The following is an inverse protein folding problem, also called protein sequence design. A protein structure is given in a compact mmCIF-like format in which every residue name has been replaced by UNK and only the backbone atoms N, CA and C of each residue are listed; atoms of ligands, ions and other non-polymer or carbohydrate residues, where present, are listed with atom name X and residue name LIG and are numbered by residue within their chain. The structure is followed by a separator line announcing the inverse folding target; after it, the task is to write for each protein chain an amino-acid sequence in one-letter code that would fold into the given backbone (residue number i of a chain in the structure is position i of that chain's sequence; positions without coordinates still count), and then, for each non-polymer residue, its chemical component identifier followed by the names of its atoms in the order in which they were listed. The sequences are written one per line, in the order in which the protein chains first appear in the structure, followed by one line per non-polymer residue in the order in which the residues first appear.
data_IF_769170282997
#
_entry.id   IF_769170282997
#
_cell.length_a   1.000
_cell.length_b   1.000
_cell.length_c   1.000
_cell.angle_alpha   90.00
_cell.angle_beta   90.00
_cell.angle_gamma   90.00
#
_symmetry.space_group_name_H-M   'P 1'
#
loop_
_entity.id
_entity.type
_entity.pdbx_description
1 polymer ?
#
# COMPACT_ATOMS: atom_id res chain seq x y z
N UNK A 1 6.59 -10.90 4.53
CA UNK A 1 5.44 -11.53 3.91
C UNK A 1 5.21 -10.72 2.35
N UNK A 2 5.36 -11.25 1.95
CA UNK A 2 4.50 -10.84 0.35
C UNK A 2 3.39 -10.18 0.27
N UNK A 3 2.61 -9.00 -0.24
CA UNK A 3 1.96 -8.07 -0.10
C UNK A 3 1.50 -7.40 -1.24
N UNK A 4 0.65 -7.68 -1.97
CA UNK A 4 0.21 -6.74 -3.73
C UNK A 4 -0.33 -5.95 -2.97
N UNK A 5 0.06 -4.39 -3.20
CA UNK A 5 -1.37 -3.29 -2.66
C UNK A 5 -2.19 -3.01 -3.82
N UNK A 6 -3.20 -2.91 -4.42
CA UNK A 6 -3.62 -2.14 -5.27
C UNK A 6 -4.27 -1.03 -4.80
N UNK A 7 -4.40 0.42 -5.18
CA UNK A 7 -5.49 1.37 -4.91
C UNK A 7 -6.28 2.51 -6.32
N UNK A 8 -7.05 2.62 -5.76
CA UNK A 8 -8.33 3.13 -7.22
C UNK A 8 -8.79 4.38 -6.31
N UNK A 9 -8.12 5.55 -6.84
CA UNK A 9 -8.20 7.01 -5.91
C UNK A 9 -8.10 7.59 -7.23
N UNK A 10 -9.22 8.69 -7.30
CA UNK A 10 -9.25 9.47 -8.45
C UNK A 10 -8.51 11.01 -7.92
N UNK A 11 -8.93 11.24 -6.44
CA UNK A 11 -7.83 12.40 -5.73
C UNK A 11 -6.58 12.46 -5.84
N UNK A 12 -5.93 13.29 -6.78
CA UNK A 12 -4.49 13.69 -7.12
C UNK A 12 -3.91 13.59 -5.27
N UNK A 13 -4.49 14.28 -4.50
CA UNK A 13 -3.61 14.70 -3.54
C UNK A 13 -3.54 13.90 -2.49
N UNK A 14 -4.63 12.68 -2.42
CA UNK A 14 -4.53 11.34 -1.91
C UNK A 14 -3.65 9.92 -2.39
N UNK A 15 -3.87 10.47 -3.66
CA UNK A 15 -2.80 9.20 -4.70
C UNK A 15 -1.34 9.39 -4.07
N UNK A 16 -1.59 10.77 -4.29
CA UNK A 16 0.63 10.89 -4.11
C UNK A 16 0.92 10.71 -2.73
N UNK A 17 0.02 10.64 -2.20
CA UNK A 17 0.59 10.47 -0.15
C UNK A 17 0.48 8.56 0.02
N UNK A 18 -0.31 8.02 -0.64
CA UNK A 18 -0.83 7.10 -0.91
C UNK A 18 1.15 6.26 -1.56
N UNK A 19 1.14 6.78 -2.86
CA UNK A 19 2.42 6.30 -3.40
C UNK A 19 3.57 6.93 -2.66
N UNK A 20 3.46 7.99 -1.76
CA UNK A 20 4.93 8.42 -1.36
C UNK A 20 5.19 7.44 0.06
N UNK A 21 4.17 7.11 0.29
CA UNK A 21 4.06 5.56 1.80
C UNK A 21 5.13 4.97 1.31
N UNK A 22 4.06 3.95 0.28
CA UNK A 22 3.96 2.58 -0.04
C UNK A 22 5.71 2.61 -0.55
N UNK A 23 6.71 3.55 -1.54
CA UNK A 23 7.89 3.55 -2.29
C UNK A 23 8.97 3.23 -0.66
N UNK A 24 8.53 3.82 0.21
CA UNK A 24 9.32 3.14 1.44
C UNK A 24 9.64 1.63 1.76
N UNK A 25 8.41 0.89 1.12
CA UNK A 25 7.57 -0.06 2.34
C UNK A 25 7.82 -1.14 0.63
N UNK A 26 7.89 -0.82 -0.26
CA UNK A 26 8.09 -1.63 -1.61
C UNK A 26 8.50 -1.31 -2.80
N UNK A 27 8.56 -1.64 -4.31
CA UNK A 27 8.99 -1.93 -5.87
C UNK A 27 7.40 -1.16 -6.49
N UNK A 28 7.64 -0.07 -6.56
CA UNK A 28 6.15 0.70 -7.67
C UNK A 28 6.68 -0.56 -9.19
N UNK A 29 5.05 -1.42 -9.63
CA UNK A 29 5.31 -2.26 -10.39
C UNK A 29 4.27 -1.21 -11.83
N UNK A 30 2.79 -0.98 -11.33
CA UNK A 30 1.89 0.42 -12.19
C UNK A 30 1.40 0.76 -11.68
N UNK A 31 1.16 2.24 -12.34
CA UNK A 31 0.40 3.45 -12.06
C UNK A 31 0.10 3.52 -10.42
N UNK A 32 -0.87 2.55 -10.03
CA UNK A 32 -1.77 2.54 -8.91
C UNK A 32 -1.39 0.52 -7.87
N UNK A 33 0.05 -0.02 -8.31
CA UNK A 33 0.28 -1.37 -7.59
C UNK A 33 1.59 -1.13 -7.36
N UNK A 34 1.59 -1.55 -6.23
CA UNK A 34 2.79 -1.91 -5.46
C UNK A 34 2.93 -3.38 -4.88
N UNK A 35 4.48 -4.00 -4.70
CA UNK A 35 4.94 -4.84 -4.31
C UNK A 35 5.59 -5.09 -3.08
N UNK A 36 5.10 -5.87 -2.08
CA UNK A 36 5.64 -5.02 -0.85
C UNK A 36 6.44 -6.52 0.00
N UNK A 37 7.74 -6.65 0.78
CA UNK A 37 7.60 -7.89 1.71
C UNK A 37 8.03 -6.91 2.90
N UNK A 38 6.73 -7.31 3.56
CA UNK A 38 6.48 -6.70 4.28
C UNK A 38 6.42 -7.48 6.09
N UNK A 39 7.36 -7.02 7.28
CA UNK A 39 7.56 -7.59 8.21
C UNK A 39 5.85 -7.49 8.68
N UNK A 40 5.53 -8.41 9.55
CA UNK A 40 4.16 -8.38 10.80
C UNK A 40 3.92 -6.54 11.02
N UNK A 41 5.45 -5.84 11.78
CA UNK A 41 5.68 -4.61 12.24
C UNK A 41 5.39 -3.76 11.38
N UNK A 42 5.86 -3.87 9.92
CA UNK A 42 5.67 -3.00 8.90
C UNK A 42 4.32 -2.89 7.88
N UNK A 43 3.57 -3.89 8.17
CA UNK A 43 2.26 -4.55 7.73
C UNK A 43 1.69 -3.12 8.96
N UNK A 44 1.42 -3.63 9.82
CA UNK A 44 0.86 -2.14 10.62
C UNK A 44 1.25 -1.03 10.41
N UNK A 45 2.17 -0.67 10.41
CA UNK A 45 2.90 0.55 9.97
C UNK A 45 2.40 1.49 8.83
N UNK A 46 2.13 0.67 7.80
CA UNK A 46 1.74 0.75 6.25
C UNK A 46 -0.13 0.98 7.18
N UNK A 47 -1.08 0.05 7.45
CA UNK A 47 -2.41 0.67 7.91
C UNK A 47 -2.16 1.83 8.85
N UNK A 48 -1.27 1.70 9.67
CA UNK A 48 -1.76 3.07 10.40
C UNK A 48 -1.72 4.21 9.61
N UNK A 49 -0.38 4.06 8.65
CA UNK A 49 -0.22 5.99 7.54
C UNK A 49 -1.33 5.80 6.41
N UNK A 50 -1.58 5.06 5.97
CA UNK A 50 -2.85 4.89 5.06
C UNK A 50 -4.02 5.87 5.35
N UNK A 51 -4.25 7.20 4.68
CA UNK A 51 -5.30 7.95 5.21
C UNK A 51 -6.77 7.03 4.81
N UNK A 52 -6.99 5.94 4.66
CA UNK A 52 -8.36 5.39 4.49
C UNK A 52 -8.30 3.96 4.87
N UNK A 53 -9.23 3.60 5.42
CA UNK A 53 -9.39 1.83 5.77
C UNK A 53 -9.25 0.75 4.51
N UNK A 54 -8.15 0.22 4.39
CA UNK A 54 -7.79 -1.00 3.34
C UNK A 54 -8.15 -2.04 3.81
N UNK A 55 -8.83 -2.77 2.65
CA UNK A 55 -9.25 -3.61 2.69
C UNK A 55 -8.58 -4.93 2.56
N UNK A 56 -8.11 -5.84 3.20
CA UNK A 56 -7.18 -7.48 3.09
C UNK A 56 -8.31 -8.87 2.09
N UNK A 57 -7.71 -8.78 1.30
CA UNK A 57 -7.92 -10.61 0.43
C UNK A 57 -6.79 -11.21 0.60
N UNK A 58 -7.20 -12.69 1.50
CA UNK A 58 -6.14 -13.48 1.91
C UNK A 58 -6.73 -14.31 0.76
N UNK A 59 -5.92 -15.04 -0.23
CA UNK A 59 -6.09 -16.07 -0.87
C UNK A 59 -6.64 -17.57 0.29
N UNK A 60 -7.28 -17.63 0.60
CA UNK A 60 -8.07 -18.92 1.13
C UNK A 60 -7.05 -20.04 1.59
#
# INVERSE_FOLDING_TARGET
MFIVVSYDISEDKRRTKIHSVLKGYGQWMQYSVFECDLTPTQYGDVLHTLPFSARRYANG
#
